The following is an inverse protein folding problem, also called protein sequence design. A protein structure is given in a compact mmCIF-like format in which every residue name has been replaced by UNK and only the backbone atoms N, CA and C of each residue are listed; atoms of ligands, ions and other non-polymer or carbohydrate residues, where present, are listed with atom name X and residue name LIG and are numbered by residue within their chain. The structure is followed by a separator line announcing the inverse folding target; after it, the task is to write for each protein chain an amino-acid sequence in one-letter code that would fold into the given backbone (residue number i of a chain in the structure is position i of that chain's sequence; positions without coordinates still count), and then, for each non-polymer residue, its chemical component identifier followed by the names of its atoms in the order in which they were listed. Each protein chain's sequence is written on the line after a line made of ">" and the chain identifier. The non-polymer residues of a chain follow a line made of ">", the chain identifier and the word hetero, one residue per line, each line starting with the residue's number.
data_IF_113038708677
#
_entry.id   IF_113038708677
#
_cell.length_a   1.000
_cell.length_b   1.000
_cell.length_c   1.000
_cell.angle_alpha   90.00
_cell.angle_beta   90.00
_cell.angle_gamma   90.00
#
_symmetry.space_group_name_H-M   'P 1'
#
loop_
_entity.id
_entity.type
_entity.pdbx_description
1 polymer ?
#
# COMPACT_ATOMS: atom_id res chain seq x y z
N UNK A 1 33.20 -5.89 10.98
CA UNK A 1 33.80 -4.23 10.47
C UNK A 1 33.86 -2.90 11.26
N UNK A 2 32.93 -2.52 12.21
CA UNK A 2 33.17 -1.34 13.05
C UNK A 2 34.24 -2.24 14.33
N UNK A 3 33.76 -3.01 14.82
CA UNK A 3 34.83 -3.76 16.36
C UNK A 3 36.27 -3.19 15.72
N UNK A 4 36.47 -3.99 14.01
CA UNK A 4 37.86 -3.50 13.75
C UNK A 4 38.28 -2.42 13.49
N UNK A 5 37.53 -1.36 12.71
CA UNK A 5 37.65 0.02 12.85
C UNK A 5 38.00 0.81 14.24
N UNK A 6 37.12 -0.06 15.61
CA UNK A 6 37.58 0.64 16.38
C UNK A 6 38.72 0.27 16.93
N UNK A 7 39.59 -1.47 16.72
CA UNK A 7 40.67 -1.61 17.08
C UNK A 7 41.67 -0.70 16.30
N UNK A 8 41.37 -0.35 15.47
CA UNK A 8 42.50 0.61 14.38
C UNK A 8 42.56 1.78 15.11
N UNK A 9 41.50 2.83 15.10
CA UNK A 9 41.14 3.84 15.89
C UNK A 9 40.05 3.86 17.40
N UNK A 10 40.64 3.87 18.15
CA UNK A 10 39.66 3.70 19.35
C UNK A 10 39.14 4.77 19.92
N UNK A 11 40.20 5.76 19.65
CA UNK A 11 39.94 7.51 19.95
C UNK A 11 39.03 8.19 19.07
N UNK A 12 38.70 7.70 17.81
CA UNK A 12 37.63 8.38 17.03
C UNK A 12 35.89 7.71 17.45
N UNK A 13 35.29 8.90 18.05
CA UNK A 13 33.84 8.71 18.62
C UNK A 13 33.26 8.36 17.94
N UNK A 14 33.30 8.61 16.36
CA UNK A 14 32.40 8.13 15.12
C UNK A 14 31.92 6.61 14.94
N UNK A 15 33.14 6.46 15.28
CA UNK A 15 33.16 4.56 15.05
C UNK A 15 32.41 3.96 16.58
N UNK A 16 32.34 5.07 17.79
CA UNK A 16 31.24 4.43 18.69
C UNK A 16 30.22 4.80 18.52
N UNK A 17 29.56 6.22 17.80
CA UNK A 17 28.63 6.22 17.56
C UNK A 17 27.64 5.14 16.65
N UNK A 18 28.37 4.82 15.78
CA UNK A 18 28.08 3.37 14.85
C UNK A 18 27.55 2.72 15.86
N UNK A 19 28.75 1.93 16.32
CA UNK A 19 28.37 0.92 17.18
C UNK A 19 27.32 1.12 18.16
N UNK A 20 26.93 1.63 18.99
CA UNK A 20 26.07 2.58 19.60
C UNK A 20 24.72 2.06 18.80
N UNK A 21 24.38 3.15 17.95
CA UNK A 21 23.35 2.51 16.52
C UNK A 21 23.50 1.58 16.25
N UNK A 22 24.10 0.47 15.73
CA UNK A 22 23.56 -0.49 15.24
C UNK A 22 23.53 -1.64 16.50
N UNK A 23 23.94 -1.48 17.82
CA UNK A 23 23.80 -2.46 18.90
C UNK A 23 22.44 -2.27 19.21
N UNK A 24 22.00 -0.91 19.44
CA UNK A 24 20.62 -0.34 19.68
C UNK A 24 19.56 -0.79 18.51
N UNK A 25 20.13 -0.62 17.26
CA UNK A 25 18.74 -1.40 16.53
C UNK A 25 18.92 -2.71 16.52
N UNK A 26 20.30 -3.75 16.97
CA UNK A 26 19.92 -4.97 16.97
C UNK A 26 19.52 -5.39 18.41
N UNK A 27 18.93 -4.50 19.29
CA UNK A 27 18.27 -4.84 20.63
C UNK A 27 19.36 -5.45 21.26
N UNK A 28 20.75 -4.92 20.97
CA UNK A 28 22.14 -5.05 21.83
C UNK A 28 22.09 -4.24 22.58
N UNK A 29 21.16 -3.84 23.73
CA UNK A 29 21.10 -2.34 24.40
C UNK A 29 22.17 -1.91 25.29
N UNK A 30 22.74 -2.99 25.85
CA UNK A 30 24.23 -2.83 26.99
C UNK A 30 25.26 -2.73 25.90
N UNK A 31 25.65 -3.12 24.86
CA UNK A 31 26.60 -2.80 24.21
C UNK A 31 26.31 -1.58 23.60
N UNK A 32 25.27 -1.27 22.95
CA UNK A 32 24.84 0.44 22.66
C UNK A 32 25.09 1.71 23.62
N UNK A 33 24.45 1.43 24.80
CA UNK A 33 24.73 1.90 26.10
C UNK A 33 26.31 2.01 26.46
N UNK A 34 27.36 1.04 26.40
CA UNK A 34 28.56 1.12 26.53
C UNK A 34 29.03 2.01 25.50
N UNK A 35 28.79 1.39 24.39
CA UNK A 35 29.49 2.35 23.37
C UNK A 35 28.82 4.37 22.91
N UNK A 36 27.77 4.13 23.79
CA UNK A 36 27.16 5.27 23.88
C UNK A 36 28.30 6.15 24.94
N UNK A 37 28.13 5.60 25.70
CA UNK A 37 28.83 6.36 27.09
C UNK A 37 30.71 6.75 26.33
N UNK A 38 30.91 5.61 26.07
CA UNK A 38 32.13 5.97 25.52
C UNK A 38 32.44 6.88 24.30
N UNK A 39 31.36 7.20 23.18
CA UNK A 39 30.99 8.37 22.30
C UNK A 39 31.05 9.42 22.96
N UNK A 40 30.26 9.78 24.52
CA UNK A 40 29.89 10.87 24.79
C UNK A 40 31.13 11.28 25.49
N UNK A 41 32.07 10.37 25.62
CA UNK A 41 33.59 10.55 27.16
C UNK A 41 34.68 11.34 25.68
N UNK A 42 34.66 10.87 24.37
CA UNK A 42 35.63 10.58 23.31
C UNK A 42 35.47 12.00 22.34
N UNK A 43 33.83 12.55 22.23
CA UNK A 43 33.67 13.11 21.05
C UNK A 43 33.52 14.55 21.55
N UNK A 44 34.13 15.85 20.80
CA UNK A 44 33.43 16.81 20.66
C UNK A 44 31.53 17.26 21.37
N UNK A 45 31.44 18.15 21.85
CA UNK A 45 29.93 19.12 22.28
C UNK A 45 29.51 19.22 20.69
N UNK A 46 27.91 18.72 20.51
CA UNK A 46 27.39 18.85 19.38
C UNK A 46 27.06 17.54 18.38
N UNK A 47 27.15 16.21 18.80
CA UNK A 47 26.49 15.40 18.19
C UNK A 47 25.14 15.14 17.85
N UNK A 48 24.34 15.71 16.98
CA UNK A 48 22.81 15.75 16.98
C UNK A 48 22.17 14.38 17.25
N UNK A 49 22.63 13.46 16.64
CA UNK A 49 22.29 11.99 16.95
C UNK A 49 22.06 11.36 18.41
N UNK A 50 23.19 11.71 18.61
CA UNK A 50 24.43 10.98 20.01
C UNK A 50 23.27 11.65 21.05
N UNK A 51 23.12 13.30 20.93
CA UNK A 51 22.43 13.94 21.86
C UNK A 51 20.96 13.45 22.32
N UNK A 52 20.16 13.12 20.98
CA UNK A 52 18.93 12.92 21.19
C UNK A 52 19.20 11.67 21.39
N UNK A 53 19.66 10.31 20.99
CA UNK A 53 20.03 8.94 21.74
C UNK A 53 20.20 8.85 22.84
N UNK A 54 20.88 10.25 23.52
CA UNK A 54 20.66 9.51 25.05
C UNK A 54 19.59 10.09 25.66
N UNK A 55 19.00 10.93 25.39
CA UNK A 55 17.70 11.42 25.52
C UNK A 55 16.39 10.32 25.52
N UNK A 56 16.53 10.21 24.09
CA UNK A 56 15.55 8.94 24.32
C UNK A 56 15.79 7.69 25.34
N UNK A 57 17.41 7.20 25.55
CA UNK A 57 17.77 5.69 26.25
C UNK A 57 17.17 6.22 27.48
N UNK A 58 17.47 7.80 27.90
CA UNK A 58 16.63 8.29 29.39
C UNK A 58 15.14 7.87 29.14
N UNK A 59 14.58 8.18 28.81
CA UNK A 59 13.19 7.95 28.77
C UNK A 59 12.24 6.20 28.61
N UNK A 60 13.46 6.00 27.91
CA UNK A 60 13.33 4.85 27.86
C UNK A 60 13.22 3.55 29.35
N UNK A 61 14.42 4.41 29.93
CA UNK A 61 14.76 3.52 31.35
C UNK A 61 13.69 4.34 32.17
N UNK A 62 13.40 5.38 31.87
CA UNK A 62 12.67 6.07 33.27
C UNK A 62 11.26 5.87 33.20
N UNK A 63 10.59 5.48 32.36
CA UNK A 63 9.58 5.90 31.96
C UNK A 63 8.70 4.63 30.99
N UNK A 64 9.64 3.46 30.83
CA UNK A 64 9.02 2.19 29.86
C UNK A 64 9.71 0.80 31.09
N UNK A 65 8.78 -0.07 30.90
CA UNK A 65 8.99 -1.11 31.81
C UNK A 65 8.98 -2.65 30.39
N UNK A 66 9.52 -3.41 30.88
CA UNK A 66 9.66 -4.78 29.89
C UNK A 66 8.80 -5.62 30.48
N UNK A 67 7.83 -6.31 29.47
CA UNK A 67 6.90 -7.50 29.48
C UNK A 67 7.96 -8.57 28.70
N UNK A 68 7.94 -9.70 29.06
CA UNK A 68 8.45 -10.59 28.72
C UNK A 68 7.47 -12.02 28.41
N UNK A 69 7.18 -12.19 27.21
CA UNK A 69 6.79 -13.49 26.61
C UNK A 69 7.80 -14.80 25.88
N UNK A 70 7.30 -15.60 25.88
CA UNK A 70 7.80 -16.82 24.94
C UNK A 70 8.75 -16.68 23.77
N UNK A 71 8.43 -15.29 23.27
CA UNK A 71 9.09 -14.70 21.98
C UNK A 71 9.74 -13.33 21.85
N UNK A 72 9.24 -12.46 22.70
CA UNK A 72 9.30 -11.43 22.79
C UNK A 72 10.08 -10.71 24.07
N UNK A 73 10.48 -9.67 23.66
CA UNK A 73 10.97 -9.04 24.85
C UNK A 73 10.15 -7.56 24.81
N UNK A 74 9.22 -7.15 25.03
CA UNK A 74 8.31 -6.33 24.69
C UNK A 74 8.05 -4.93 25.42
N UNK A 75 8.61 -3.38 25.31
CA UNK A 75 9.09 -2.40 26.11
C UNK A 75 7.61 -1.22 25.60
N UNK A 76 7.05 -1.39 27.05
CA UNK A 76 5.84 -0.40 26.84
C UNK A 76 5.87 0.55 28.10
N UNK A 77 5.57 2.17 27.48
CA UNK A 77 5.06 2.78 28.55
C UNK A 77 4.55 2.49 29.76
N UNK A 78 4.89 2.79 31.19
CA UNK A 78 4.50 2.70 32.20
C UNK A 78 2.83 2.82 32.46
N UNK A 79 2.43 3.85 31.61
CA UNK A 79 0.57 4.27 31.79
C UNK A 79 0.13 3.04 30.95
N UNK A 80 0.76 2.63 30.35
CA UNK A 80 0.12 1.96 28.63
C UNK A 80 0.17 0.66 29.48
N UNK A 81 1.25 -0.12 29.87
CA UNK A 81 1.55 -1.84 29.66
C UNK A 81 0.58 -2.37 30.49
N UNK A 82 -0.67 -1.78 31.34
CA UNK A 82 -1.96 -2.86 31.96
C UNK A 82 -2.68 -3.00 30.51
N UNK A 83 -2.46 -2.70 29.96
CA UNK A 83 -3.56 -2.54 28.76
C UNK A 83 -2.91 -3.47 27.17
N UNK A 84 -2.12 -2.22 27.11
CA UNK A 84 -0.99 -3.05 26.00
C UNK A 84 -0.72 -4.88 26.19
N UNK A 85 -0.37 -5.07 27.55
CA UNK A 85 0.11 -6.79 28.00
C UNK A 85 -0.92 -7.35 27.48
N UNK A 86 -2.35 -6.99 27.97
CA UNK A 86 -3.09 -7.87 27.52
C UNK A 86 -3.99 -7.99 26.49
N UNK A 87 -3.60 -7.12 25.57
CA UNK A 87 -4.27 -6.84 24.14
C UNK A 87 -2.97 -7.61 22.80
N UNK A 88 -2.13 -6.20 23.27
CA UNK A 88 -1.02 -7.03 22.18
C UNK A 88 -0.37 -7.95 22.38
N UNK A 89 0.53 -8.37 23.62
CA UNK A 89 1.68 -9.40 23.93
C UNK A 89 0.44 -10.69 23.30
N UNK A 90 -0.34 -10.74 23.27
CA UNK A 90 -0.64 -12.35 22.55
C UNK A 90 -1.25 -12.07 21.11
N UNK A 91 -1.76 -11.03 20.91
CA UNK A 91 -1.34 -10.83 18.98
C UNK A 91 0.16 -10.95 18.75
N UNK A 92 0.80 -10.59 18.99
CA UNK A 92 2.47 -10.84 18.12
C UNK A 92 2.73 -12.32 18.72
N UNK A 93 2.25 -12.78 20.02
CA UNK A 93 2.80 -14.46 20.28
C UNK A 93 1.81 -15.03 18.95
N UNK A 94 1.11 -14.70 18.50
CA UNK A 94 0.05 -15.58 17.46
C UNK A 94 0.59 -14.99 16.40
N UNK A 95 0.67 -13.78 15.86
CA UNK A 95 1.43 -14.05 14.61
C UNK A 95 2.88 -14.03 14.72
N UNK A 96 3.96 -14.57 16.00
CA UNK A 96 4.79 -14.99 15.68
C UNK A 96 4.36 -16.46 14.70
N UNK A 97 3.70 -17.24 16.10
CA UNK A 97 3.46 -18.68 15.93
C UNK A 97 3.09 -19.05 13.91
N UNK A 98 2.11 -18.37 13.60
CA UNK A 98 1.56 -18.50 12.54
C UNK A 98 2.75 -17.79 11.25
N UNK A 99 3.83 -17.05 11.18
CA UNK A 99 4.78 -16.53 10.44
C UNK A 99 6.07 -18.04 10.93
N UNK A 100 5.86 -18.25 12.04
CA UNK A 100 6.97 -19.39 11.68
C UNK A 100 6.24 -21.09 11.48
N UNK A 101 5.10 -20.96 10.98
CA UNK A 101 4.43 -21.78 9.81
C UNK A 101 4.62 -21.64 8.47
N UNK A 102 4.00 -20.82 8.31
CA UNK A 102 3.97 -19.55 6.95
C UNK A 102 5.96 -19.55 6.50
N UNK A 103 6.89 -19.51 7.07
CA UNK A 103 7.85 -19.14 6.60
C UNK A 103 8.92 -20.12 6.53
N UNK A 104 8.39 -21.60 7.53
CA UNK A 104 9.16 -22.45 7.94
C UNK A 104 10.32 -22.30 8.67
N UNK A 105 10.17 -21.20 9.24
CA UNK A 105 11.76 -20.69 9.80
C UNK A 105 11.53 -19.95 11.32
N UNK A 106 12.35 -20.07 12.47
CA UNK A 106 12.40 -19.76 13.35
C UNK A 106 13.33 -18.49 14.01
N UNK A 107 13.12 -17.39 14.29
CA UNK A 107 14.10 -16.32 14.69
C UNK A 107 14.72 -16.94 16.14
N UNK A 108 15.77 -16.75 16.73
CA UNK A 108 16.63 -16.58 17.60
C UNK A 108 15.43 -15.75 18.69
N UNK A 109 14.67 -16.34 19.61
CA UNK A 109 14.23 -15.01 20.84
C UNK A 109 15.13 -14.79 22.09
N UNK A 110 14.57 -13.95 22.42
CA UNK A 110 13.63 -13.23 22.77
C UNK A 110 14.07 -12.08 21.50
N UNK A 111 12.77 -11.81 20.84
CA UNK A 111 12.61 -10.38 19.68
C UNK A 111 12.21 -9.28 20.41
N UNK A 112 12.74 -8.38 20.06
CA UNK A 112 12.51 -7.25 20.96
C UNK A 112 11.40 -6.01 20.57
N UNK A 113 10.52 -5.66 20.71
CA UNK A 113 9.33 -5.03 20.22
C UNK A 113 9.47 -3.88 21.24
N UNK A 114 9.76 -1.98 20.78
CA UNK A 114 9.80 -1.03 21.64
C UNK A 114 8.54 -0.33 20.96
N UNK A 115 7.33 -0.38 22.04
CA UNK A 115 5.85 0.13 21.49
C UNK A 115 6.40 1.86 22.09
N UNK A 116 6.09 3.11 21.68
CA UNK A 116 6.30 4.39 22.05
C UNK A 116 5.10 5.51 21.96
N UNK A 117 5.15 5.42 23.57
CA UNK A 117 4.00 6.43 23.64
C UNK A 117 3.63 7.43 22.48
N UNK A 118 4.55 7.93 22.16
CA UNK A 118 5.05 9.42 21.81
C UNK A 118 5.66 9.36 20.22
N UNK A 119 5.16 9.71 18.92
CA UNK A 119 5.46 9.53 17.58
C UNK A 119 6.85 10.19 17.61
N UNK A 120 6.86 11.57 18.27
CA UNK A 120 8.49 12.17 18.16
C UNK A 120 9.75 11.21 18.77
N UNK A 121 9.38 10.49 19.63
CA UNK A 121 10.12 9.57 20.77
C UNK A 121 10.35 8.32 19.49
N UNK A 122 9.30 7.82 18.90
CA UNK A 122 9.83 6.99 17.67
C UNK A 122 10.38 7.39 16.80
N UNK A 123 10.32 8.74 16.05
CA UNK A 123 11.37 9.09 15.24
C UNK A 123 12.20 9.21 15.55
N UNK A 124 12.44 9.74 16.86
CA UNK A 124 14.10 10.05 17.32
C UNK A 124 14.68 8.62 17.59
N UNK A 125 14.03 7.50 18.13
CA UNK A 125 14.42 5.95 18.54
C UNK A 125 15.16 5.60 17.14
N UNK A 126 14.18 6.08 15.97
CA UNK A 126 14.91 5.35 14.61
C UNK A 126 15.82 6.06 13.94
N UNK A 127 15.62 7.38 13.62
CA UNK A 127 16.45 7.81 12.96
C UNK A 127 17.40 8.98 13.56
N UNK A 128 17.38 9.07 15.15
CA UNK A 128 18.29 10.47 15.91
C UNK A 128 17.69 11.71 15.52
N UNK A 129 16.71 11.85 14.78
CA UNK A 129 15.36 13.38 14.45
C UNK A 129 14.20 13.16 14.17
N UNK A 130 13.59 14.40 14.60
CA UNK A 130 11.74 14.48 14.16
C UNK A 130 11.73 14.15 12.85
N UNK A 131 10.35 13.91 12.60
CA UNK A 131 9.74 13.80 11.14
C UNK A 131 10.11 12.79 10.30
N UNK A 132 9.98 11.32 11.20
CA UNK A 132 9.72 10.06 10.43
C UNK A 132 8.03 9.72 10.07
N UNK A 133 8.08 9.46 8.54
CA UNK A 133 6.17 9.13 8.65
C UNK A 133 6.27 7.85 8.46
N UNK A 134 6.65 7.07 8.99
CA UNK A 134 6.53 5.82 9.41
C UNK A 134 5.64 5.24 10.93
N UNK A 135 5.43 4.12 10.68
CA UNK A 135 4.74 3.76 12.19
C UNK A 135 5.29 2.79 12.62
N UNK A 136 6.36 1.63 12.20
CA UNK A 136 6.55 0.90 12.32
C UNK A 136 8.08 0.65 11.78
N UNK A 137 9.37 0.55 12.03
CA UNK A 137 10.42 0.04 11.68
C UNK A 137 11.28 -1.30 12.58
N UNK A 138 11.01 -2.13 12.05
CA UNK A 138 12.02 -2.98 11.51
C UNK A 138 13.61 -3.28 11.57
N UNK A 139 14.36 -3.50 12.65
CA UNK A 139 15.79 -3.60 12.15
C UNK A 139 16.64 -5.24 12.31
N UNK A 140 15.59 -6.23 11.98
CA UNK A 140 16.05 -7.56 12.20
C UNK A 140 15.28 -8.14 13.19
N UNK A 141 16.25 -8.44 14.37
CA UNK A 141 15.89 -9.37 15.55
C UNK A 141 14.87 -7.98 16.37
N UNK A 142 14.54 -6.75 16.14
CA UNK A 142 14.19 -5.66 16.91
C UNK A 142 13.52 -4.62 16.23
N UNK A 143 11.91 -4.26 16.64
CA UNK A 143 10.84 -3.43 16.45
C UNK A 143 11.05 -2.25 16.89
N UNK A 144 10.88 -0.76 16.49
CA UNK A 144 10.38 0.01 17.12
C UNK A 144 9.09 0.52 16.51
N UNK A 145 7.57 0.96 16.92
CA UNK A 145 6.48 0.87 16.60
C UNK A 145 6.04 2.61 17.50
N UNK A 146 5.08 3.18 16.88
CA UNK A 146 3.83 3.08 18.05
C UNK A 146 3.05 3.08 18.61
N UNK A 147 3.06 3.56 19.68
CA UNK A 147 1.83 3.40 20.85
C UNK A 147 0.21 3.36 19.76
N UNK A 148 -0.68 2.62 20.15
CA UNK A 148 -1.95 2.92 19.95
C UNK A 148 -2.47 4.28 19.72
N UNK A 149 -1.90 4.73 21.24
CA UNK A 149 -2.50 6.32 21.96
C UNK A 149 -1.10 7.55 21.27
N UNK A 150 -0.47 7.20 20.76
CA UNK A 150 0.76 7.81 20.03
C UNK A 150 -0.14 8.28 18.72
N UNK A 151 -1.34 8.41 18.14
CA UNK A 151 -1.97 8.79 16.93
C UNK A 151 -3.37 8.85 17.68
N UNK A 152 -3.96 9.61 16.83
CA UNK A 152 -5.47 9.82 16.59
C UNK A 152 -6.42 8.53 16.59
N UNK A 153 -7.26 8.21 17.65
CA UNK A 153 -8.32 7.40 17.86
C UNK A 153 -9.06 7.34 16.25
N UNK A 154 -8.83 5.73 15.53
CA UNK A 154 -9.62 5.60 14.64
C UNK A 154 -8.86 5.82 13.41
N UNK A 155 -7.38 6.33 13.94
CA UNK A 155 -6.66 6.73 12.51
C UNK A 155 -5.14 5.79 12.48
N UNK A 156 -5.48 5.00 13.30
CA UNK A 156 -4.39 3.70 13.61
C UNK A 156 -5.02 2.67 13.27
N UNK A 157 -4.14 1.61 12.64
CA UNK A 157 -4.25 0.37 12.67
C UNK A 157 -2.80 -0.60 13.47
N UNK A 158 -2.56 -0.32 14.71
CA UNK A 158 -1.49 -1.21 15.07
C UNK A 158 -1.35 -2.59 14.96
N UNK A 159 -2.28 -3.20 14.88
CA UNK A 159 -2.46 -4.63 14.52
C UNK A 159 -1.71 -4.92 13.43
N UNK A 160 -2.16 -4.40 12.38
CA UNK A 160 -1.71 -4.38 11.16
C UNK A 160 -0.46 -4.09 10.71
N UNK A 161 -0.08 -2.99 11.64
CA UNK A 161 1.54 -2.49 11.85
C UNK A 161 2.43 -3.63 12.05
N UNK A 162 1.84 -4.05 13.60
CA UNK A 162 2.29 -4.93 14.25
C UNK A 162 2.60 -6.07 13.17
N UNK A 163 1.42 -6.33 12.69
CA UNK A 163 2.17 -8.30 11.92
C UNK A 163 2.53 -7.96 11.07
N UNK A 164 2.73 -6.56 9.79
CA UNK A 164 3.58 -6.02 9.01
C UNK A 164 5.23 -5.81 9.73
N UNK A 165 5.42 -5.47 10.40
CA UNK A 165 6.75 -5.86 11.09
C UNK A 165 7.25 -7.09 11.87
N UNK A 166 6.42 -7.64 12.18
CA UNK A 166 7.02 -9.24 12.70
C UNK A 166 7.24 -9.83 10.89
N UNK A 167 6.23 -9.62 10.03
CA UNK A 167 6.63 -10.05 8.70
C UNK A 167 8.17 -10.04 8.07
N UNK A 168 8.16 -9.16 8.71
CA UNK A 168 9.90 -8.00 7.88
C UNK A 168 10.78 -8.89 9.14
N UNK A 169 10.62 -9.09 10.10
CA UNK A 169 11.55 -9.75 10.88
C UNK A 169 11.95 -11.11 10.01
N UNK A 170 10.69 -11.92 9.74
CA UNK A 170 11.22 -13.60 9.74
C UNK A 170 11.32 -13.20 7.95
N UNK A 171 10.99 -12.47 7.26
CA UNK A 171 11.72 -12.32 5.89
C UNK A 171 13.10 -11.83 6.06
N UNK A 172 13.57 -11.16 7.10
CA UNK A 172 14.71 -10.11 6.73
C UNK A 172 16.04 -11.23 7.51
N UNK A 173 15.40 -11.96 8.87
CA UNK A 173 16.17 -13.11 9.08
C UNK A 173 16.22 -14.04 8.58
N UNK A 174 15.52 -14.56 7.68
CA UNK A 174 15.44 -16.10 6.92
C UNK A 174 16.01 -15.82 5.46
N UNK A 175 16.73 -14.52 5.08
CA UNK A 175 17.31 -14.17 3.98
C UNK A 175 18.34 -13.29 4.50
N UNK A 176 18.89 -13.57 5.51
CA UNK A 176 20.45 -12.64 6.31
C UNK A 176 20.52 -11.70 5.59
N UNK A 177 19.76 -10.80 5.89
CA UNK A 177 19.46 -9.19 5.45
C UNK A 177 19.95 -9.37 3.80
N UNK A 178 19.38 -10.05 2.96
CA UNK A 178 20.17 -9.50 1.54
C UNK A 178 18.86 -9.60 0.48
N UNK A 179 17.64 -9.85 1.30
CA UNK A 179 16.46 -9.89 0.44
C UNK A 179 16.07 -8.48 -0.40
N UNK A 180 15.77 -8.38 -1.36
CA UNK A 180 15.51 -7.14 -2.03
C UNK A 180 14.21 -6.26 -1.08
N UNK A 181 14.12 -5.32 -1.07
CA UNK A 181 13.30 -4.27 -0.18
C UNK A 181 12.16 -4.91 -0.59
N UNK A 182 11.49 -5.01 -2.40
CA UNK A 182 10.07 -5.13 -2.44
C UNK A 182 9.56 -6.27 -2.40
N UNK A 183 10.68 -6.76 -2.24
CA UNK A 183 10.07 -8.68 -1.53
C UNK A 183 9.84 -8.37 -0.34
N UNK A 184 10.31 -8.05 0.65
CA UNK A 184 10.24 -7.64 2.20
C UNK A 184 9.09 -7.00 2.50
N UNK A 185 9.18 -5.93 1.69
CA UNK A 185 7.69 -4.96 2.46
C UNK A 185 6.65 -5.68 1.07
N UNK A 186 6.57 -6.27 0.31
CA UNK A 186 5.48 -6.80 -0.37
C UNK A 186 4.93 -8.13 0.19
N UNK A 187 5.85 -8.73 0.84
CA UNK A 187 5.32 -9.75 1.82
C UNK A 187 4.60 -9.56 2.68
N UNK A 188 5.24 -8.36 3.67
CA UNK A 188 4.50 -7.61 4.88
C UNK A 188 3.34 -7.32 4.16
N UNK A 189 3.09 -6.67 3.21
CA UNK A 189 1.49 -6.26 3.09
C UNK A 189 1.19 -7.10 2.84
N UNK A 190 1.00 -7.72 1.84
CA UNK A 190 0.69 -9.29 1.52
C UNK A 190 0.21 -10.25 2.90
N UNK A 191 0.64 -10.05 4.05
CA UNK A 191 0.66 -10.60 4.95
C UNK A 191 -0.79 -9.85 5.71
N UNK A 192 -0.61 -8.63 5.54
CA UNK A 192 -1.75 -7.60 6.27
C UNK A 192 -2.76 -8.34 5.31
N UNK A 193 -2.74 -7.86 4.19
CA UNK A 193 -4.13 -8.75 3.46
C UNK A 193 -4.35 -10.51 3.72
N UNK A 194 -3.81 -11.26 3.65
CA UNK A 194 -4.06 -12.88 4.10
C UNK A 194 -4.82 -12.71 5.50
N UNK A 195 -4.27 -11.52 5.97
CA UNK A 195 -4.86 -11.35 7.68
C UNK A 195 -6.32 -10.79 7.91
N UNK A 196 -6.51 -9.95 7.18
CA UNK A 196 -7.40 -9.02 7.01
C UNK A 196 -7.45 -8.27 5.74
N UNK A 197 -8.67 -8.61 4.57
CA UNK A 197 -9.00 -7.89 3.06
C UNK A 197 -8.85 -6.11 3.59
N UNK A 198 -9.22 -5.87 4.75
CA UNK A 198 -9.75 -5.00 5.22
C UNK A 198 -8.40 -3.69 5.56
N UNK A 199 -7.34 -4.94 6.01
CA UNK A 199 -5.79 -3.96 6.11
C UNK A 199 -5.14 -3.75 4.83
N UNK A 200 -5.63 -4.27 3.70
CA UNK A 200 -5.01 -3.92 2.42
C UNK A 200 -5.19 -2.59 2.15
N UNK A 201 -4.64 -2.02 0.86
CA UNK A 201 -4.88 -0.09 0.52
C UNK A 201 -5.30 -0.36 -1.08
N UNK A 202 -6.51 0.48 -0.61
CA UNK A 202 -7.57 0.71 -1.96
C UNK A 202 -6.71 1.30 -3.11
N UNK A 203 -6.37 0.84 -4.25
CA UNK A 203 -5.32 1.09 -5.11
C UNK A 203 -5.47 0.80 -6.44
N UNK A 204 -6.22 0.03 -6.73
CA UNK A 204 -7.03 -0.85 -7.69
C UNK A 204 -6.95 -0.05 -9.03
N UNK A 205 -7.33 1.05 -9.13
CA UNK A 205 -7.50 2.29 -9.96
C UNK A 205 -6.05 3.15 -9.98
N UNK A 206 -5.32 3.12 -9.23
CA UNK A 206 -3.85 3.37 -9.37
C UNK A 206 -2.79 2.43 -10.01
N UNK A 207 -3.04 1.07 -10.12
CA UNK A 207 -2.61 0.08 -10.50
C UNK A 207 -3.04 -0.17 -12.28
N UNK A 208 -4.31 0.28 -12.47
CA UNK A 208 -5.17 0.18 -13.30
C UNK A 208 -4.37 1.58 -14.59
N UNK A 209 -4.53 2.44 -14.56
CA UNK A 209 -3.43 3.84 -14.88
C UNK A 209 -2.18 3.35 -14.44
N UNK A 210 -1.53 2.58 -13.74
CA UNK A 210 -0.17 2.18 -14.17
C UNK A 210 0.02 1.71 -15.26
N UNK A 211 -0.88 0.06 -15.15
CA UNK A 211 -0.70 -0.48 -16.18
C UNK A 211 -1.30 -0.21 -17.90
N UNK A 212 -1.66 0.71 -17.73
CA UNK A 212 -2.11 1.80 -19.35
C UNK A 212 -1.05 2.29 -19.54
N UNK A 213 -0.32 3.09 -18.77
CA UNK A 213 0.67 3.92 -18.79
C UNK A 213 2.34 3.51 -19.15
N UNK A 214 2.18 1.88 -19.20
CA UNK A 214 3.79 1.45 -18.82
C UNK A 214 4.55 1.87 -17.83
N UNK A 215 3.94 1.80 -16.32
CA UNK A 215 4.84 2.62 -15.42
C UNK A 215 4.56 1.29 -14.29
N UNK A 216 4.30 0.44 -14.14
CA UNK A 216 4.64 -0.57 -13.30
C UNK A 216 6.04 -1.13 -12.94
N UNK A 217 6.36 -1.41 -12.14
CA UNK A 217 7.36 -1.44 -11.71
C UNK A 217 8.04 -2.85 -11.83
N UNK A 218 9.25 -3.13 -13.11
CA UNK A 218 9.78 -4.24 -13.35
C UNK A 218 10.97 -4.75 -12.41
N UNK A 219 10.93 -5.92 -12.06
CA UNK A 219 11.33 -6.81 -10.91
C UNK A 219 13.00 -6.54 -10.44
N UNK A 220 13.84 -5.64 -11.53
CA UNK A 220 15.40 -5.47 -11.05
C UNK A 220 15.15 -3.81 -11.00
N UNK A 221 14.35 -3.31 -11.28
CA UNK A 221 14.58 -1.21 -10.57
C UNK A 221 13.15 -1.16 -9.84
N UNK A 222 13.13 -2.40 -9.21
CA UNK A 222 11.72 -2.56 -8.58
C UNK A 222 11.97 -0.99 -6.90
N UNK A 223 13.11 -1.34 -6.10
CA UNK A 223 13.81 -1.40 -4.87
C UNK A 223 13.45 0.48 -5.01
N UNK A 224 14.35 1.25 -6.64
CA UNK A 224 13.89 2.27 -6.77
C UNK A 224 12.57 3.22 -6.31
N UNK A 225 11.17 1.99 -6.61
CA UNK A 225 9.69 2.69 -6.39
C UNK A 225 10.00 3.45 -4.73
N UNK A 226 10.77 2.31 -3.77
CA UNK A 226 10.51 3.12 -2.47
C UNK A 226 11.16 4.67 -2.41
N UNK A 227 12.24 5.39 -3.02
CA UNK A 227 12.54 6.29 -3.37
C UNK A 227 12.42 7.55 -3.68
N UNK A 228 11.14 7.10 -4.18
CA UNK A 228 10.36 7.87 -4.78
C UNK A 228 8.88 8.76 -4.27
N UNK A 229 8.22 9.44 -5.00
CA UNK A 229 6.74 10.13 -4.38
C UNK A 229 6.10 8.78 -4.56
N UNK A 230 6.31 7.53 -5.17
CA UNK A 230 5.35 6.42 -5.72
C UNK A 230 5.85 5.65 -4.44
N UNK A 231 6.09 5.36 -3.37
CA UNK A 231 6.50 4.58 -2.54
C UNK A 231 5.66 3.92 -1.97
N UNK A 232 4.22 4.56 -1.82
CA UNK A 232 2.84 3.78 -1.35
C UNK A 232 2.80 2.76 -2.36
N UNK A 233 2.45 3.29 -3.86
CA UNK A 233 2.15 2.38 -5.17
C UNK A 233 3.29 1.17 -5.08
N UNK A 234 4.59 1.29 -4.52
CA UNK A 234 5.56 0.27 -4.51
C UNK A 234 5.43 -0.89 -3.57
N UNK A 235 4.75 -0.55 -1.88
CA UNK A 235 4.19 -1.16 -1.46
C UNK A 235 2.55 -2.17 -1.86
N UNK A 236 1.98 -1.29 -2.29
CA UNK A 236 0.84 -1.96 -2.86
C UNK A 236 1.29 -3.11 -4.14
N UNK A 237 1.56 -2.65 -5.38
CA UNK A 237 2.95 -3.31 -5.64
C UNK A 237 3.39 -4.47 -5.26
N UNK A 238 4.49 -4.50 -4.48
CA UNK A 238 4.82 -5.40 -4.00
C UNK A 238 4.02 -6.53 -3.40
N UNK A 239 3.15 -6.17 -2.30
CA UNK A 239 1.89 -6.92 -2.08
C UNK A 239 1.29 -7.53 -3.35
N UNK A 240 0.87 -7.19 -4.56
CA UNK A 240 0.32 -7.66 -5.33
C UNK A 240 1.28 -8.89 -6.06
N UNK A 241 2.49 -8.64 -6.33
CA UNK A 241 3.53 -9.19 -6.71
C UNK A 241 3.65 -10.58 -5.71
N UNK A 242 3.71 -10.53 -4.83
CA UNK A 242 3.89 -11.38 -3.28
C UNK A 242 2.87 -12.61 -3.75
N UNK A 243 1.23 -11.50 -3.51
CA UNK A 243 0.41 -12.63 -3.72
C UNK A 243 -0.01 -13.32 -4.91
N UNK A 244 0.88 -13.05 -5.90
CA UNK A 244 0.57 -13.72 -7.34
C UNK A 244 1.38 -14.78 -7.25
N UNK A 245 2.89 -14.64 -6.84
CA UNK A 245 3.44 -15.68 -7.15
C UNK A 245 3.59 -16.53 -5.95
N UNK A 246 2.77 -16.55 -4.59
CA UNK A 246 2.00 -17.30 -3.66
C UNK A 246 0.82 -18.12 -4.68
N UNK A 247 0.01 -17.61 -4.71
CA UNK A 247 -1.15 -17.68 -5.59
C UNK A 247 -0.57 -18.95 -6.88
N UNK A 248 0.47 -18.44 -7.53
CA UNK A 248 0.69 -19.24 -8.93
C UNK A 248 1.77 -20.29 -8.56
N UNK A 249 3.00 -20.19 -7.75
CA UNK A 249 4.12 -21.42 -7.34
C UNK A 249 4.17 -21.69 -5.80
N UNK A 250 2.91 -20.92 -4.81
CA UNK A 250 3.10 -21.52 -3.87
C UNK A 250 3.96 -20.72 -3.13
N UNK A 251 3.98 -21.42 -1.28
CA UNK A 251 4.56 -20.74 -0.39
C UNK A 251 6.00 -21.14 -0.09
N UNK A 252 5.95 -22.34 -0.87
CA UNK A 252 7.54 -23.00 -1.12
C UNK A 252 8.16 -22.12 -1.93
N UNK A 253 8.10 -21.21 -2.73
CA UNK A 253 8.53 -20.56 -4.04
C UNK A 253 9.18 -19.57 -3.18
N UNK A 254 8.77 -18.60 -2.32
CA UNK A 254 9.01 -17.52 -1.58
C UNK A 254 9.81 -18.01 -0.69
N UNK A 255 9.74 -19.34 -0.06
CA UNK A 255 10.73 -19.60 1.02
C UNK A 255 12.06 -19.88 0.20
N UNK A 256 11.79 -20.25 -0.82
CA UNK A 256 13.32 -21.14 -1.80
C UNK A 256 13.80 -19.55 -2.28
N UNK A 257 12.88 -18.22 -2.68
CA UNK A 257 13.61 -17.42 -3.04
C UNK A 257 14.47 -16.36 -1.22
N UNK A 258 13.68 -16.59 -0.54
CA UNK A 258 14.17 -16.24 0.56
C UNK A 258 15.47 -16.78 0.82
N UNK A 259 15.56 -18.22 0.99
CA UNK A 259 16.92 -18.96 1.04
C UNK A 259 17.75 -18.55 0.12
N UNK A 260 17.38 -18.05 -1.42
CA UNK A 260 18.54 -17.93 -2.21
C UNK A 260 19.29 -16.72 -2.02
N UNK A 261 18.51 -16.00 -1.88
CA UNK A 261 18.76 -14.24 -1.82
C UNK A 261 19.83 -14.50 -0.20
N UNK A 262 19.68 -15.37 0.84
CA UNK A 262 20.39 -15.67 1.71
C UNK A 262 21.69 -16.02 1.60
N UNK A 263 21.22 -16.50 0.32
CA UNK A 263 22.65 -16.94 -0.30
C UNK A 263 23.53 -15.89 -1.08
N UNK A 264 23.08 -14.94 -1.04
CA UNK A 264 23.83 -13.79 -1.95
C UNK A 264 23.74 -13.84 -3.32
N UNK A 265 22.68 -14.97 -3.85
CA UNK A 265 22.25 -15.05 -5.18
C UNK A 265 21.82 -13.52 -5.95
N UNK A 266 21.64 -13.22 -6.97
CA UNK A 266 20.89 -11.98 -7.92
C UNK A 266 20.36 -12.28 -8.50
N UNK A 267 18.90 -11.40 -8.68
CA UNK A 267 17.46 -11.25 -8.74
C UNK A 267 17.53 -12.42 -10.29
N UNK A 268 18.01 -12.44 -11.04
CA UNK A 268 18.05 -13.21 -12.36
C UNK A 268 17.90 -14.97 -12.01
N UNK A 269 18.88 -15.06 -11.03
CA UNK A 269 19.34 -16.69 -10.90
C UNK A 269 18.13 -17.01 -9.83
N UNK A 270 17.47 -15.90 -8.72
CA UNK A 270 16.77 -16.54 -7.75
C UNK A 270 15.23 -16.95 -8.46
N UNK A 271 14.75 -15.87 -9.87
CA UNK A 271 13.57 -16.37 -10.38
C UNK A 271 13.68 -17.27 -11.24
N UNK A 272 15.01 -17.98 -12.17
CA UNK A 272 15.25 -18.75 -12.52
C UNK A 272 15.01 -19.97 -11.71
N UNK A 273 15.56 -20.28 -10.57
CA UNK A 273 15.71 -21.15 -9.77
C UNK A 273 14.14 -21.39 -8.77
N UNK A 274 13.69 -20.67 -8.22
CA UNK A 274 12.33 -20.49 -7.54
C UNK A 274 11.20 -20.43 -8.44
N UNK A 275 11.13 -19.91 -9.76
CA UNK A 275 9.99 -19.79 -10.76
C UNK A 275 10.02 -20.19 -11.88
N UNK A 276 11.42 -20.39 -12.43
CA UNK A 276 11.65 -21.08 -13.70
C UNK A 276 11.28 -19.34 -14.62
N UNK A 277 11.52 -18.41 -14.54
CA UNK A 277 11.10 -17.59 -15.28
C UNK A 277 12.49 -16.68 -15.37
N UNK A 278 12.93 -16.13 -16.47
CA UNK A 278 13.34 -14.54 -16.92
C UNK A 278 13.00 -13.25 -16.01
N UNK A 279 13.53 -12.46 -15.58
CA UNK A 279 13.09 -11.10 -15.43
C UNK A 279 12.32 -10.54 -15.49
N UNK A 280 12.28 -10.74 -17.76
CA UNK A 280 11.33 -10.59 -18.43
C UNK A 280 10.38 -10.92 -18.69
N UNK A 281 10.22 -12.52 -18.35
CA UNK A 281 9.03 -13.14 -18.56
C UNK A 281 8.27 -12.98 -17.09
N UNK A 282 9.03 -12.70 -15.98
CA UNK A 282 8.23 -12.36 -14.72
C UNK A 282 7.43 -10.99 -15.02
N UNK A 283 8.22 -10.26 -15.47
CA UNK A 283 7.23 -8.73 -15.40
C UNK A 283 6.26 -8.74 -16.47
N UNK A 284 6.56 -9.53 -17.61
CA UNK A 284 5.32 -9.69 -18.85
C UNK A 284 4.38 -10.69 -18.10
N UNK A 285 4.66 -11.72 -17.20
CA UNK A 285 3.63 -12.56 -16.56
C UNK A 285 2.47 -11.78 -15.18
N UNK A 286 3.35 -10.99 -14.50
CA UNK A 286 2.85 -10.03 -13.74
C UNK A 286 1.98 -8.85 -14.25
N UNK A 287 2.13 -8.54 -15.73
CA UNK A 287 1.40 -7.58 -16.35
C UNK A 287 -0.21 -8.30 -16.60
N UNK A 288 0.45 -9.39 -17.19
CA UNK A 288 -0.32 -10.08 -17.25
C UNK A 288 -1.67 -10.51 -16.28
N UNK A 289 -1.09 -10.89 -14.92
CA UNK A 289 -2.06 -11.34 -13.76
C UNK A 289 -2.76 -9.83 -13.43
N UNK A 290 -2.23 -8.87 -13.44
CA UNK A 290 -3.04 -7.85 -13.49
C UNK A 290 -4.16 -7.25 -14.22
N UNK A 291 -4.06 -7.47 -15.42
CA UNK A 291 -4.54 -6.98 -16.29
C UNK A 291 -5.75 -8.15 -16.07
N UNK A 292 -5.51 -9.08 -16.01
CA UNK A 292 -6.70 -10.53 -15.11
C UNK A 292 -7.61 -9.97 -13.55
N UNK A 293 -6.42 -9.29 -13.32
CA UNK A 293 -7.05 -8.98 -11.44
C UNK A 293 -8.23 -7.70 -11.89
N UNK A 294 -7.67 -6.97 -12.79
CA UNK A 294 -8.46 -5.16 -13.10
C UNK A 294 -9.52 -6.02 -14.00
N UNK A 295 -9.84 -6.93 -14.74
CA UNK A 295 -10.91 -7.30 -15.60
C UNK A 295 -12.40 -6.70 -14.92
N UNK A 296 -12.79 -6.97 -13.57
CA UNK A 296 -13.66 -6.25 -13.00
C UNK A 296 -14.36 -4.63 -12.98
N UNK A 297 -12.39 -4.12 -12.84
CA UNK A 297 -12.65 -2.67 -13.21
C UNK A 297 -13.41 -2.21 -14.42
N UNK A 298 -14.12 -1.45 -14.54
CA UNK A 298 -14.88 -0.99 -15.75
C UNK A 298 -14.70 0.31 -15.50
N UNK A 299 -13.29 1.33 -16.19
CA UNK A 299 -13.30 2.73 -16.64
C UNK A 299 -12.45 3.10 -17.57
N UNK A 300 -12.78 4.26 -18.06
CA UNK A 300 -11.42 4.87 -18.43
C UNK A 300 -10.33 5.17 -17.67
N UNK A 301 -9.00 5.08 -17.67
CA UNK A 301 -7.57 5.22 -17.05
C UNK A 301 -7.47 6.74 -17.14
N UNK A 302 -6.79 6.92 -16.09
CA UNK A 302 -5.85 8.20 -16.49
C UNK A 302 -4.70 8.31 -17.35
N UNK A 303 -4.65 8.82 -18.52
CA UNK A 303 -2.93 8.86 -19.28
C UNK A 303 -2.28 10.16 -19.01
N UNK A 304 -1.20 9.70 -18.26
CA UNK A 304 -0.31 11.09 -18.23
C UNK A 304 0.48 11.50 -19.22
N UNK A 305 1.25 12.11 -19.25
CA UNK A 305 2.17 13.37 -19.91
C UNK A 305 2.60 12.30 -21.38
N UNK A 306 3.84 11.35 -20.76
CA UNK A 306 4.00 10.40 -21.59
C UNK A 306 3.40 9.62 -22.89
N UNK A 307 2.14 9.28 -22.23
CA UNK A 307 0.93 8.99 -22.83
C UNK A 307 -0.21 9.66 -23.82
N UNK A 308 -0.48 11.18 -23.31
CA UNK A 308 -0.39 11.66 -23.80
C UNK A 308 0.17 12.49 -25.28
N UNK A 309 1.72 12.24 -24.76
CA UNK A 309 2.89 12.82 -26.10
C UNK A 309 2.94 11.60 -26.80
N UNK A 310 2.56 10.32 -26.88
CA UNK A 310 2.88 9.50 -27.44
C UNK A 310 0.86 9.68 -28.18
N UNK A 311 -0.10 9.79 -27.92
CA UNK A 311 -1.33 9.88 -28.72
C UNK A 311 -0.84 10.42 -29.77
N UNK A 312 -0.48 11.81 -29.69
CA UNK A 312 -0.03 13.01 -30.50
C UNK A 312 1.11 12.66 -31.49
N UNK A 313 2.00 12.01 -30.95
CA UNK A 313 2.64 11.41 -32.07
C UNK A 313 1.89 10.55 -33.22
N UNK A 314 1.59 9.55 -32.32
CA UNK A 314 0.42 8.38 -33.50
C UNK A 314 -0.34 9.70 -34.10
N UNK A 315 -1.24 10.18 -33.74
CA UNK A 315 -2.34 10.83 -34.40
C UNK A 315 -1.34 11.70 -36.05
N UNK A 316 -0.38 12.44 -35.69
CA UNK A 316 1.03 12.88 -36.45
C UNK A 316 1.30 11.98 -37.47
N UNK A 317 1.55 10.74 -37.16
CA UNK A 317 2.25 9.40 -38.21
C UNK A 317 0.99 9.48 -38.64
N UNK A 318 -0.96 9.61 -38.57
CA UNK A 318 -1.84 8.69 -39.11
C UNK A 318 -1.72 7.67 -38.75
N UNK A 319 -1.37 6.56 -37.30
CA UNK A 319 -2.02 5.73 -36.79
C UNK A 319 -3.29 5.99 -35.56
N UNK A 320 -4.04 4.82 -36.51
CA UNK A 320 -5.24 4.55 -35.59
C UNK A 320 -5.98 6.22 -34.68
N UNK A 321 -5.92 7.02 -36.24
CA UNK A 321 -5.72 8.41 -36.00
C UNK A 321 -7.16 9.13 -34.77
N UNK A 322 -8.36 8.38 -35.25
CA UNK A 322 -9.85 8.31 -34.28
C UNK A 322 -9.24 8.01 -33.09
N UNK A 323 -8.99 6.85 -32.61
CA UNK A 323 -8.96 6.31 -31.45
C UNK A 323 -8.33 6.81 -30.66
N UNK A 324 -6.67 7.53 -31.03
CA UNK A 324 -5.80 8.38 -30.23
C UNK A 324 -6.25 9.44 -30.30
N UNK A 325 -7.24 10.44 -30.85
CA UNK A 325 -8.08 11.48 -30.69
C UNK A 325 -8.99 11.22 -29.58
N UNK A 326 -9.56 10.13 -29.75
CA UNK A 326 -10.55 10.35 -28.70
C UNK A 326 -9.88 9.94 -27.07
N UNK A 327 -8.64 9.06 -26.96
CA UNK A 327 -7.97 8.79 -25.95
C UNK A 327 -7.38 9.87 -25.64
N UNK A 328 -7.20 11.08 -26.38
CA UNK A 328 -6.12 12.58 -26.26
C UNK A 328 -7.11 13.08 -25.41
N UNK A 329 -8.18 13.36 -25.94
CA UNK A 329 -9.07 14.46 -25.73
C UNK A 329 -9.82 13.73 -24.30
N UNK A 330 -10.34 12.03 -23.87
CA UNK A 330 -10.64 12.10 -22.39
C UNK A 330 -9.34 12.45 -21.56
N UNK A 331 -8.01 11.51 -22.25
CA UNK A 331 -6.85 12.37 -21.00
C UNK A 331 -6.88 13.68 -20.81
N UNK A 332 -7.21 14.65 -21.21
CA UNK A 332 -7.26 16.08 -21.39
C UNK A 332 -8.52 16.33 -20.82
N UNK A 333 -9.91 15.64 -20.65
CA UNK A 333 -11.31 15.85 -19.72
C UNK A 333 -10.55 15.63 -18.67
N UNK A 334 -10.02 14.53 -18.34
CA UNK A 334 -9.75 14.09 -16.82
C UNK A 334 -8.90 14.99 -16.17
N UNK A 335 -7.54 15.46 -16.68
CA UNK A 335 -6.76 16.41 -16.52
C UNK A 335 -7.68 18.28 -15.89
N UNK A 336 -9.13 18.01 -16.33
CA UNK A 336 -9.58 19.34 -16.25
C UNK A 336 -9.38 20.03 -17.11
N UNK A 337 -8.80 19.83 -18.16
CA UNK A 337 -8.37 20.58 -19.04
C UNK A 337 -9.37 20.80 -20.75
N UNK A 338 -10.37 20.91 -20.23
CA UNK A 338 -11.95 21.19 -21.28
C UNK A 338 -11.51 22.02 -22.32
N UNK A 339 -11.00 22.74 -22.93
CA UNK A 339 -10.49 23.57 -23.71
C UNK A 339 -9.94 22.54 -24.72
N UNK A 340 -8.76 21.78 -24.51
CA UNK A 340 -7.68 21.01 -25.08
C UNK A 340 -8.55 20.25 -25.46
N UNK A 341 -9.34 19.27 -24.99
CA UNK A 341 -10.57 18.23 -24.86
C UNK A 341 -11.16 18.33 -25.80
N UNK A 342 -11.27 19.82 -26.15
CA UNK A 342 -12.70 20.12 -26.97
C UNK A 342 -11.72 20.43 -28.35
N UNK A 343 -11.12 20.61 -28.56
CA UNK A 343 -9.79 21.35 -29.48
C UNK A 343 -9.88 19.80 -30.54
N UNK A 344 -9.25 18.92 -29.94
CA UNK A 344 -9.16 17.18 -30.21
C UNK A 344 -10.21 16.61 -30.38
N UNK A 345 -11.18 16.57 -29.63
CA UNK A 345 -12.35 16.06 -29.90
C UNK A 345 -13.42 17.06 -31.36
N UNK A 346 -12.74 18.23 -31.69
CA UNK A 346 -14.18 18.78 -32.97
C UNK A 346 -13.84 17.86 -34.27
N UNK A 347 -12.72 17.58 -34.44
CA UNK A 347 -12.91 16.95 -35.93
C UNK A 347 -13.73 15.69 -35.74
N UNK A 348 -13.41 14.95 -34.69
CA UNK A 348 -14.61 13.92 -34.62
C UNK A 348 -16.01 13.67 -34.68
N UNK A 349 -16.19 15.30 -34.21
CA UNK A 349 -17.85 15.64 -34.07
C UNK A 349 -18.00 16.16 -35.65
N UNK A 350 -17.30 17.15 -35.72
CA UNK A 350 -17.96 17.77 -37.41
C UNK A 350 -17.39 17.25 -38.80
N UNK A 351 -16.03 16.41 -38.86
CA UNK A 351 -16.17 15.77 -40.22
C UNK A 351 -16.96 14.31 -40.67
N UNK A 352 -16.94 13.67 -39.01
CA UNK A 352 -18.20 12.14 -38.76
C UNK A 352 -17.84 12.06 -37.89
N UNK A 353 -18.77 11.83 -37.03
CA UNK A 353 -19.52 11.37 -35.77
C UNK A 353 -18.42 10.05 -35.85
N UNK A 354 -17.36 9.76 -34.99
CA UNK A 354 -17.19 8.54 -34.63
C UNK A 354 -17.84 7.54 -33.71
N UNK A 355 -18.66 6.78 -34.64
CA UNK A 355 -19.03 5.50 -33.74
C UNK A 355 -18.58 5.02 -32.51
N UNK A 356 -19.02 4.96 -31.21
CA UNK A 356 -17.50 4.55 -30.55
C UNK A 356 -18.62 4.69 -28.50
N UNK A 357 -18.23 3.73 -28.26
CA UNK A 357 -18.62 4.07 -26.63
C UNK A 357 -18.41 4.76 -26.00
N UNK A 358 -16.97 4.80 -25.97
CA UNK A 358 -16.03 5.66 -25.53
C UNK A 358 -16.22 7.68 -25.66
N UNK A 359 -16.94 7.50 -27.01
CA UNK A 359 -17.14 8.71 -27.58
C UNK A 359 -19.13 9.16 -26.73
N UNK A 360 -19.86 8.25 -26.83
CA UNK A 360 -21.25 8.82 -26.15
C UNK A 360 -20.67 8.72 -24.60
N UNK A 361 -19.55 8.27 -24.05
CA UNK A 361 -19.45 8.02 -22.76
C UNK A 361 -18.95 9.50 -22.36
N UNK A 362 -17.82 9.76 -23.08
CA UNK A 362 -17.20 11.53 -23.11
C UNK A 362 -17.98 12.29 -23.03
N UNK A 363 -19.06 12.41 -23.87
CA UNK A 363 -20.21 13.27 -24.06
C UNK A 363 -21.09 13.27 -23.04
N UNK A 364 -21.88 12.34 -22.68
CA UNK A 364 -22.35 12.06 -20.87
C UNK A 364 -21.72 12.66 -20.25
N UNK A 365 -20.31 12.51 -19.89
CA UNK A 365 -19.18 13.29 -19.03
C UNK A 365 -19.48 14.53 -18.92
N UNK A 366 -19.20 15.14 -19.66
CA UNK A 366 -19.20 16.36 -20.49
C UNK A 366 -20.50 17.03 -20.20
N UNK A 367 -22.06 16.47 -20.50
CA UNK A 367 -23.05 16.63 -20.34
C UNK A 367 -23.14 16.99 -18.77
N UNK A 368 -22.90 15.94 -17.89
CA UNK A 368 -23.35 16.08 -16.45
C UNK A 368 -22.01 17.08 -15.78
N UNK A 369 -21.10 17.19 -16.06
CA UNK A 369 -19.88 17.85 -15.60
C UNK A 369 -20.46 19.79 -16.09
N UNK A 370 -21.24 20.06 -17.39
CA UNK A 370 -22.29 21.01 -17.74
C UNK A 370 -23.24 21.18 -16.78
N UNK A 371 -24.04 20.36 -16.62
CA UNK A 371 -25.13 20.72 -15.56
C UNK A 371 -26.63 19.78 -16.34
N UNK A 372 -26.05 19.21 -17.86
CA UNK A 372 -27.22 19.23 -18.59
C UNK A 372 -27.59 17.84 -18.49
N UNK A 373 -28.64 17.65 -17.31
CA UNK A 373 -28.54 16.48 -16.67
C UNK A 373 -29.60 14.64 -17.86
N UNK A 374 -30.17 15.42 -19.03
CA UNK A 374 -31.01 14.78 -19.47
C UNK A 374 -30.01 14.61 -20.93
N UNK A 375 -29.44 15.04 -21.82
CA UNK A 375 -27.97 14.78 -22.95
C UNK A 375 -27.17 13.68 -21.74
N UNK A 376 -26.52 14.07 -20.75
CA UNK A 376 -26.15 12.75 -20.18
C UNK A 376 -26.65 11.91 -20.06
N UNK A 377 -28.01 11.54 -19.72
CA UNK A 377 -28.81 10.32 -19.76
C UNK A 377 -29.14 9.81 -20.85
N UNK A 378 -29.41 10.58 -22.16
CA UNK A 378 -29.41 10.17 -23.47
C UNK A 378 -27.69 9.42 -23.79
N UNK A 379 -26.70 10.15 -23.18
CA UNK A 379 -25.63 9.55 -23.72
C UNK A 379 -25.06 8.47 -23.22
N UNK A 380 -25.45 8.10 -21.69
CA UNK A 380 -25.09 6.66 -21.20
C UNK A 380 -26.00 5.85 -21.74
N UNK A 381 -27.35 6.19 -22.22
CA UNK A 381 -27.93 4.95 -22.60
C UNK A 381 -27.58 4.52 -23.60
N UNK A 382 -27.11 5.23 -24.82
CA UNK A 382 -26.23 4.89 -25.87
C UNK A 382 -24.96 3.87 -25.45
N UNK A 383 -24.07 4.10 -24.88
CA UNK A 383 -23.01 3.45 -24.19
C UNK A 383 -23.55 2.16 -23.51
N UNK A 384 -24.83 2.40 -22.67
CA UNK A 384 -25.43 0.86 -22.46
C UNK A 384 -26.00 0.04 -23.34
N UNK A 385 -26.51 0.69 -24.39
CA UNK A 385 -27.47 0.17 -25.61
C UNK A 385 -26.08 -0.73 -26.70
N UNK A 386 -24.82 -0.39 -26.86
CA UNK A 386 -23.68 -0.47 -27.39
C UNK A 386 -23.05 -1.63 -26.38
N UNK A 387 -23.72 -1.91 -24.91
CA UNK A 387 -23.01 -3.10 -24.04
C UNK A 387 -21.89 -2.69 -23.50
N UNK A 388 -21.07 -1.91 -23.47
CA UNK A 388 -20.12 -1.05 -23.41
C UNK A 388 -20.39 -0.70 -21.30
N UNK A 389 -19.46 -1.02 -20.32
CA UNK A 389 -20.31 -0.63 -19.16
C UNK A 389 -18.74 -0.15 -18.65
N UNK A 390 -19.23 0.65 -17.53
CA UNK A 390 -18.10 2.02 -17.08
C UNK A 390 -18.74 2.11 -15.62
N UNK A 391 -18.03 2.55 -14.42
CA UNK A 391 -18.12 2.80 -13.05
C UNK A 391 -18.45 4.23 -12.97
N UNK A 392 -17.91 5.02 -13.43
CA UNK A 392 -18.30 6.54 -13.27
C UNK A 392 -19.74 6.70 -13.95
N UNK A 393 -20.13 5.82 -15.20
CA UNK A 393 -21.10 6.37 -15.63
C UNK A 393 -22.31 5.37 -14.70
N UNK A 394 -22.24 4.15 -14.13
CA UNK A 394 -23.46 3.63 -13.40
C UNK A 394 -23.07 4.68 -12.26
N UNK A 395 -21.99 5.17 -11.65
CA UNK A 395 -22.23 5.81 -10.40
C UNK A 395 -22.99 7.44 -10.45
N UNK A 396 -22.51 7.55 -11.27
CA UNK A 396 -23.66 8.94 -12.11
C UNK A 396 -25.12 8.96 -12.66
N UNK A 397 -25.56 7.70 -12.70
CA UNK A 397 -26.60 7.56 -13.39
C UNK A 397 -27.50 7.48 -12.05
N UNK A 398 -26.61 6.28 -10.87
CA UNK A 398 -27.19 6.10 -9.78
C UNK A 398 -27.74 7.27 -8.49
N UNK A 399 -26.38 8.46 -9.04
CA UNK A 399 -26.67 9.74 -8.07
C UNK A 399 -27.98 10.53 -8.87
N UNK A 400 -28.27 10.66 -9.91
CA UNK A 400 -29.03 11.42 -10.70
C UNK A 400 -30.43 10.64 -10.36
N UNK A 401 -30.82 9.45 -10.54
CA UNK A 401 -31.68 8.55 -9.71
C UNK A 401 -32.17 8.96 -8.21
N UNK A 402 -31.04 9.06 -7.54
CA UNK A 402 -31.61 9.26 -5.92
C UNK A 402 -31.78 10.58 -6.05
N UNK A 403 -31.25 11.69 -6.81
CA UNK A 403 -31.60 13.14 -6.96
C UNK A 403 -33.28 13.37 -7.63
N UNK A 404 -33.69 12.13 -8.38
CA UNK A 404 -34.98 12.18 -8.95
C UNK A 404 -36.43 11.42 -7.82
N UNK A 405 -35.24 10.89 -6.82
CA UNK A 405 -36.48 10.02 -5.87
C UNK A 405 -36.68 8.84 -6.06
N UNK A 406 -35.78 8.56 -7.53
CA UNK A 406 -36.09 6.73 -7.96
C UNK A 406 -35.19 5.58 -7.79
N UNK A 407 -35.43 5.55 -6.54
CA UNK A 407 -34.71 4.30 -5.59
C UNK A 407 -34.47 3.02 -6.74
N UNK A 408 -35.44 2.52 -6.94
CA UNK A 408 -35.60 1.51 -8.13
C UNK A 408 -34.10 1.64 -9.46
N UNK A 409 -34.36 2.79 -10.14
CA UNK A 409 -33.12 3.17 -10.80
C UNK A 409 -31.69 2.96 -9.82
N UNK A 410 -31.88 3.73 -9.20
CA UNK A 410 -30.76 4.23 -7.98
C UNK A 410 -30.02 2.92 -7.53
N UNK A 411 -31.03 1.84 -7.10
CA UNK A 411 -30.76 0.74 -6.63
C UNK A 411 -29.55 0.08 -7.80
N UNK A 412 -30.56 -0.77 -9.23
CA UNK A 412 -29.96 -1.25 -10.15
C UNK A 412 -28.75 -0.61 -10.26
N UNK A 413 -28.56 0.72 -10.37
CA UNK A 413 -27.29 1.13 -11.30
C UNK A 413 -26.11 1.46 -9.67
N UNK A 414 -26.61 1.79 -8.54
CA UNK A 414 -25.30 1.51 -7.63
C UNK A 414 -24.82 -0.43 -7.61
N UNK A 415 -25.69 -1.03 -8.01
CA UNK A 415 -25.34 -2.38 -8.15
C UNK A 415 -24.52 -2.89 -9.18
N UNK A 416 -24.84 -2.18 -10.66
CA UNK A 416 -23.80 -1.99 -11.47
C UNK A 416 -22.10 -1.31 -11.40
N UNK A 417 -22.42 -0.25 -10.42
CA UNK A 417 -21.42 0.66 -9.79
C UNK A 417 -20.42 0.02 -9.36
N UNK A 418 -20.92 -0.90 -8.21
CA UNK A 418 -20.34 -2.19 -7.10
C UNK A 418 -20.09 -3.05 -8.57
N UNK A 419 -20.07 -3.76 -9.28
CA UNK A 419 -19.64 -4.80 -9.96
C UNK A 419 -18.75 -4.38 -10.86
N UNK A 420 -18.89 -3.28 -11.22
CA UNK A 420 -17.68 -2.61 -12.18
C UNK A 420 -16.57 -1.79 -11.38
N UNK A 421 -16.78 -1.76 -10.46
CA UNK A 421 -15.51 -1.14 -8.94
C UNK A 421 -15.77 -1.95 -7.90
N UNK A 422 -15.08 -3.04 -7.50
CA UNK A 422 -15.75 -3.77 -6.31
C UNK A 422 -15.26 -3.47 -5.13
N UNK A 423 -14.02 -2.43 -5.53
CA UNK A 423 -13.00 -2.72 -4.08
C UNK A 423 -13.12 -0.73 -3.74
N UNK A 424 -14.15 -0.16 -3.90
CA UNK A 424 -13.96 1.33 -3.30
C UNK A 424 -14.55 0.93 -2.08
N UNK A 425 -13.38 1.69 -1.19
CA UNK A 425 -13.31 1.59 0.26
C UNK A 425 -13.71 3.13 1.03
N UNK A 426 -13.76 4.09 0.13
CA UNK A 426 -14.35 5.65 0.40
C UNK A 426 -15.71 5.69 1.17
N UNK A 427 -15.86 6.10 1.95
CA UNK A 427 -17.64 5.76 2.23
C UNK A 427 -18.41 6.80 1.85
N UNK A 428 -17.84 7.85 1.27
CA UNK A 428 -18.80 8.62 0.82
C UNK A 428 -18.80 8.61 -0.70
N UNK A 429 -17.99 7.64 -1.42
CA UNK A 429 -18.60 7.06 -2.61
C UNK A 429 -18.26 5.61 -2.60
N UNK A 430 -18.95 4.88 -1.87
CA UNK A 430 -19.08 3.82 -1.65
C UNK A 430 -20.47 2.91 -2.03
N UNK A 431 -20.54 2.44 -3.21
CA UNK A 431 -21.52 2.21 -3.95
C UNK A 431 -22.25 1.03 -2.48
N UNK A 432 -21.76 -0.17 -2.00
CA UNK A 432 -22.10 -0.39 -0.75
C UNK A 432 -22.97 0.29 0.34
N UNK A 433 -22.24 1.17 0.84
CA UNK A 433 -22.96 1.76 1.40
C UNK A 433 -24.32 2.84 1.06
N UNK A 434 -24.32 2.91 -0.38
CA UNK A 434 -25.44 3.86 -1.31
C UNK A 434 -26.91 2.70 -1.19
N UNK A 435 -26.13 1.01 -1.52
CA UNK A 435 -27.00 -0.13 -1.22
C UNK A 435 -27.86 -0.14 -0.11
N UNK A 436 -26.92 -0.01 1.07
CA UNK A 436 -27.42 -0.33 2.33
C UNK A 436 -28.55 0.95 2.64
N UNK A 437 -27.62 1.94 2.54
CA UNK A 437 -29.36 3.12 2.53
C UNK A 437 -30.45 2.92 2.04
N UNK A 438 -30.15 2.60 0.95
CA UNK A 438 -31.96 2.44 0.15
C UNK A 438 -32.82 0.74 0.53
N UNK A 439 -31.91 -0.03 0.97
CA UNK A 439 -32.39 -1.22 1.77
C UNK A 439 -33.02 -1.06 2.87
N UNK A 440 -32.08 -0.04 3.81
CA UNK A 440 -32.79 0.37 4.92
C UNK A 440 -33.85 1.40 4.90
N UNK A 441 -34.07 2.25 3.83
CA UNK A 441 -35.42 2.69 3.47
C UNK A 441 -36.38 2.23 3.27
N UNK A 442 -36.61 1.00 2.17
CA UNK A 442 -36.81 -0.11 2.28
C UNK A 442 -37.89 -1.34 3.24
N UNK A 443 -36.84 -1.13 4.42
CA UNK A 443 -37.05 -1.90 4.91
C UNK A 443 -36.39 -3.75 4.95
N UNK A 444 -35.83 -3.65 4.25
CA UNK A 444 -35.14 -4.49 3.95
C UNK A 444 -34.12 -4.70 4.79
N UNK A 445 -33.66 -5.41 5.83
CA UNK A 445 -33.17 -5.79 6.69
C UNK A 445 -31.83 -6.53 6.71
N UNK A 446 -32.26 -7.98 5.49
CA UNK A 446 -31.29 -8.55 5.22
C UNK A 446 -29.86 -8.47 4.08
N UNK A 447 -30.70 -7.59 3.25
CA UNK A 447 -29.70 -6.92 1.94
C UNK A 447 -29.06 -5.73 2.37
N UNK A 448 -29.74 -4.78 3.61
CA UNK A 448 -29.24 -4.05 4.33
C UNK A 448 -27.68 -3.93 4.79
N UNK A 449 -27.63 -5.94 6.07
CA UNK A 449 -26.65 -6.47 6.25
C UNK A 449 -25.59 -6.83 5.72
N UNK A 450 -26.20 -7.07 4.52
CA UNK A 450 -25.44 -7.95 3.55
C UNK A 450 -24.62 -6.47 2.60
N UNK A 451 -25.05 -5.77 2.35
CA UNK A 451 -24.14 -4.70 2.12
C UNK A 451 -23.02 -3.64 2.70
N UNK A 452 -23.54 -3.66 4.11
CA UNK A 452 -22.62 -2.88 5.14
C UNK A 452 -21.65 -4.09 5.19
N UNK A 453 -22.28 -5.54 5.80
CA UNK A 453 -21.06 -7.09 5.70
C UNK A 453 -19.97 -6.84 4.50
N UNK A 454 -19.96 -6.36 3.38
CA UNK A 454 -19.58 -6.39 1.96
C UNK A 454 -18.21 -5.29 2.02
N UNK A 455 -18.64 -3.67 2.83
CA UNK A 455 -18.25 -2.84 2.67
C UNK A 455 -17.24 -2.93 4.06
N UNK A 456 -17.72 -3.59 5.18
CA UNK A 456 -16.58 -3.63 6.24
C UNK A 456 -15.69 -4.63 6.09
N UNK A 457 -15.74 -5.48 5.01
CA UNK A 457 -14.65 -6.87 4.70
C UNK A 457 -13.71 -5.86 4.32
N UNK A 458 -13.94 -4.51 3.43
CA UNK A 458 -13.24 -3.72 2.24
C UNK A 458 -12.51 -2.72 3.40
N UNK A 459 -13.44 -2.40 4.36
CA UNK A 459 -13.11 -1.29 5.50
C UNK A 459 -13.22 -1.20 7.09
N UNK A 460 -12.16 -1.95 7.49
CA UNK A 460 -12.61 -1.99 8.99
C UNK A 460 -12.36 -0.54 9.84
N UNK A 461 -12.16 0.29 8.95
CA UNK A 461 -12.28 1.53 9.54
C UNK A 461 -14.35 2.18 10.05
N UNK A 462 -15.63 1.52 9.70
CA UNK A 462 -16.35 1.89 9.64
C UNK A 462 -17.13 0.96 10.65
N UNK A 463 -16.64 1.47 12.13
CA UNK A 463 -17.29 0.79 13.20
C UNK A 463 -18.41 2.21 13.77
N UNK A 464 -18.60 3.02 13.12
CA UNK A 464 -19.57 4.01 13.18
C UNK A 464 -21.11 4.01 12.53
N UNK A 465 -21.09 2.51 11.97
CA UNK A 465 -22.33 1.91 11.15
C UNK A 465 -22.60 0.86 11.88
N UNK A 466 -22.66 0.48 13.10
CA UNK A 466 -23.05 -0.43 13.77
C UNK A 466 -24.17 -0.17 14.83
#
# INVERSE_FOLDING_TARGET
>A
MIDSAIEVDPADWRHQDDRARYALYLGKEGIGKEALAKANDLAPAGGVWRNNMNKVMTVLERDYETVTTPYFALKFHRDEVKVLSRVMAPFLDRSYEEFTKTYAFRPTTPLVFEVMKRHEEFSVRTMGTLGLGALGVCFGPTVFMDSPSAQRPGTYNWAGTAHHEIALIFTLLASRGRVPRWLTEGLSSWEEVRRSESWGRDMESLLDDALHNDKLFGVREFDAGFRTSRIIFAYYQGEQVCRWIEETWGIEAIRKMLELFGQDHQIDFVLDKALGLTPEAFDAAFRAFVAKKLEPLKRVPNWDEDARRGFRLAIAEGRDVEENRLKLAWAWFKAGKSVDSDEVLKPLLDEGYYEHPLMDLLLGMRALRGKRIQAAKDAFAKVIAAGHDDHDMYYALAQIAEQEGDDDTAAAMWQKAAATNPWVTNPQASPWLALARIARAAGDQEAWAGYVARYCGLNDTALELR
#
